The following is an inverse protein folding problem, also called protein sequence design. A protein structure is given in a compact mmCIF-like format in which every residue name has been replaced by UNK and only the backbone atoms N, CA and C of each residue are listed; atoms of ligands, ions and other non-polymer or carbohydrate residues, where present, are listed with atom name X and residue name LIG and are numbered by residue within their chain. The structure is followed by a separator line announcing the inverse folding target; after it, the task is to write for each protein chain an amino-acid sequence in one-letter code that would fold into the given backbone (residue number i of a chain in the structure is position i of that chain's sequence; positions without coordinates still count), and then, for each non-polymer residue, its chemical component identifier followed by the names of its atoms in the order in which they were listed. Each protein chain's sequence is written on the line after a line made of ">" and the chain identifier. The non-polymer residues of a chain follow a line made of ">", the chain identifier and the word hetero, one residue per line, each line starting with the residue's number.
data_IF_192640507549
#
_entry.id   IF_192640507549
#
_cell.length_a   1.000
_cell.length_b   1.000
_cell.length_c   1.000
_cell.angle_alpha   90.00
_cell.angle_beta   90.00
_cell.angle_gamma   90.00
#
_symmetry.space_group_name_H-M   'P 1'
#
loop_
_entity.id
_entity.type
_entity.pdbx_description
1 polymer ?
#
# COMPACT_ATOMS: atom_id res chain seq x y z
N UNK A 1 29.95 74.91 -3.61
CA UNK A 1 28.39 74.68 -3.62
C UNK A 1 27.89 72.65 -3.88
N UNK A 2 27.08 72.22 -3.09
CA UNK A 2 26.78 71.05 -2.99
C UNK A 2 25.55 70.82 -4.47
N UNK A 3 25.93 69.65 -5.01
CA UNK A 3 24.51 69.00 -5.57
C UNK A 3 25.42 67.57 -6.03
N UNK A 4 25.78 66.30 -5.28
CA UNK A 4 24.58 65.62 -5.18
C UNK A 4 23.90 65.32 -6.66
N UNK A 5 24.25 63.53 -6.89
CA UNK A 5 23.43 62.54 -6.72
C UNK A 5 24.00 60.98 -6.25
N UNK A 6 23.06 60.15 -5.59
CA UNK A 6 23.66 58.96 -5.40
C UNK A 6 23.22 58.20 -6.47
N UNK A 7 24.00 57.69 -7.08
CA UNK A 7 23.51 56.32 -8.09
C UNK A 7 23.75 54.91 -7.28
N UNK A 8 22.37 54.64 -6.84
CA UNK A 8 22.47 53.42 -6.16
C UNK A 8 21.99 52.57 -6.76
N UNK A 9 23.10 51.42 -7.14
CA UNK A 9 23.52 50.19 -7.79
C UNK A 9 22.41 49.23 -7.24
N UNK A 10 21.15 49.50 -7.00
CA UNK A 10 20.43 48.01 -6.69
C UNK A 10 20.28 46.74 -7.65
N UNK A 11 21.41 46.39 -7.59
CA UNK A 11 21.46 45.06 -8.32
C UNK A 11 20.85 43.99 -7.49
N UNK A 12 19.81 43.79 -7.98
CA UNK A 12 18.44 42.88 -7.77
C UNK A 12 18.81 41.53 -7.66
N UNK A 13 19.65 40.85 -6.42
CA UNK A 13 19.75 39.60 -6.86
C UNK A 13 18.81 38.81 -6.40
N UNK A 14 17.76 38.75 -7.18
CA UNK A 14 16.81 37.84 -7.45
C UNK A 14 17.42 36.20 -7.20
N UNK A 15 17.60 36.01 -6.09
CA UNK A 15 17.79 34.29 -6.07
C UNK A 15 16.26 33.93 -6.02
N UNK A 16 16.59 33.06 -7.07
CA UNK A 16 15.72 31.88 -7.49
C UNK A 16 15.82 30.99 -7.03
N UNK A 17 15.31 30.71 -5.59
CA UNK A 17 14.80 29.56 -4.81
C UNK A 17 13.61 29.36 -5.35
N UNK A 18 13.62 28.01 -6.26
CA UNK A 18 12.84 27.52 -6.58
C UNK A 18 12.10 27.41 -5.76
N UNK A 19 10.80 27.13 -5.94
CA UNK A 19 9.72 26.78 -5.09
C UNK A 19 9.66 25.33 -5.03
N UNK A 20 10.17 24.70 -3.65
CA UNK A 20 10.22 22.80 -3.51
C UNK A 20 8.80 23.37 -3.28
N UNK A 21 8.00 21.73 -4.36
CA UNK A 21 6.55 21.31 -3.73
C UNK A 21 6.68 21.07 -2.27
N UNK A 22 5.93 21.53 -1.52
CA UNK A 22 5.42 21.08 -0.22
C UNK A 22 5.32 19.87 0.06
N UNK A 23 6.30 19.63 1.49
CA UNK A 23 6.42 18.51 1.76
C UNK A 23 5.12 17.27 2.61
N UNK A 24 4.15 18.78 2.42
CA UNK A 24 2.64 17.95 3.00
C UNK A 24 1.90 19.01 2.86
N UNK A 25 1.09 18.20 2.49
CA UNK A 25 -0.43 19.24 2.10
C UNK A 25 -2.13 19.00 2.32
N UNK A 26 -2.79 20.02 3.02
CA UNK A 26 -4.02 19.73 3.56
C UNK A 26 -5.30 20.41 2.80
N UNK A 27 -6.47 20.81 3.19
CA UNK A 27 -7.65 20.78 2.33
C UNK A 27 -7.97 22.03 2.44
N UNK A 28 -6.62 23.36 3.42
CA UNK A 28 -7.12 24.66 3.24
C UNK A 28 -5.45 25.17 1.74
N UNK A 29 -5.40 24.36 1.25
CA UNK A 29 -3.83 24.66 0.04
C UNK A 29 -4.40 25.71 -0.32
N UNK A 30 -3.80 26.98 -0.69
CA UNK A 30 -3.61 28.01 -1.01
C UNK A 30 -2.82 28.13 -2.37
N UNK A 31 -3.23 28.05 -3.80
CA UNK A 31 -2.57 28.12 -5.06
C UNK A 31 -1.75 29.70 -4.87
N UNK A 32 -0.79 29.27 -5.16
CA UNK A 32 -0.23 30.74 -5.34
C UNK A 32 -0.01 30.83 -6.43
N UNK A 33 0.36 32.34 -6.95
CA UNK A 33 1.24 32.74 -8.73
C UNK A 33 2.11 32.01 -8.86
N UNK A 34 1.94 30.89 -9.70
CA UNK A 34 3.45 30.26 -9.79
C UNK A 34 3.73 30.37 -11.97
N UNK A 35 4.67 30.08 -11.90
CA UNK A 35 5.32 29.99 -13.16
C UNK A 35 6.40 28.87 -13.50
N UNK A 36 6.40 28.30 -14.35
CA UNK A 36 7.56 26.54 -14.77
C UNK A 36 7.77 26.89 -16.11
N UNK A 37 8.89 26.28 -16.51
CA UNK A 37 9.51 26.00 -17.47
C UNK A 37 10.22 24.84 -18.03
N UNK A 38 9.98 24.32 -18.90
CA UNK A 38 10.34 23.02 -19.64
C UNK A 38 10.47 23.15 -20.98
N UNK A 39 11.85 23.34 -21.11
CA UNK A 39 12.57 23.60 -22.13
C UNK A 39 12.25 25.13 -22.96
N UNK A 40 11.94 25.37 -24.20
CA UNK A 40 10.83 26.67 -24.52
C UNK A 40 9.83 26.88 -24.56
N UNK A 41 9.65 25.65 -23.73
CA UNK A 41 7.80 26.26 -22.93
C UNK A 41 7.54 26.63 -21.45
N UNK A 42 7.27 27.97 -21.46
CA UNK A 42 6.70 28.84 -20.06
C UNK A 42 5.04 28.74 -19.92
N UNK A 43 5.01 27.74 -18.49
CA UNK A 43 3.76 27.62 -17.92
C UNK A 43 3.50 28.72 -16.97
N UNK A 44 2.15 29.00 -16.83
CA UNK A 44 1.60 29.95 -15.52
C UNK A 44 0.44 29.36 -15.37
N UNK A 45 -0.06 29.67 -14.16
CA UNK A 45 -1.33 29.67 -13.61
C UNK A 45 -2.17 31.56 -14.19
N UNK A 46 -3.10 31.24 -13.93
CA UNK A 46 -3.79 32.52 -13.93
C UNK A 46 -3.63 33.82 -13.23
N UNK A 47 -2.55 33.36 -11.65
CA UNK A 47 -2.83 34.72 -10.82
C UNK A 47 -1.63 35.10 -10.89
N UNK A 48 -0.59 34.75 -12.41
CA UNK A 48 0.18 35.30 -12.65
C UNK A 48 0.48 36.64 -13.24
N UNK A 49 0.79 38.09 -13.00
CA UNK A 49 0.92 39.11 -13.22
C UNK A 49 1.82 39.37 -14.18
N UNK A 50 1.91 39.94 -15.60
CA UNK A 50 2.66 40.01 -16.81
C UNK A 50 3.03 42.19 -16.41
N UNK A 51 4.14 42.26 -16.09
CA UNK A 51 4.85 43.61 -16.16
C UNK A 51 5.49 44.17 -17.08
N UNK A 52 4.96 44.98 -18.12
CA UNK A 52 6.63 45.29 -18.73
C UNK A 52 7.62 46.53 -17.97
N UNK A 53 8.45 46.33 -18.25
CA UNK A 53 9.38 47.38 -18.23
C UNK A 53 10.34 47.81 -19.13
N UNK A 54 9.87 49.02 -19.22
CA UNK A 54 11.09 49.84 -20.66
C UNK A 54 11.75 51.06 -19.94
N UNK A 55 12.72 51.59 -20.93
CA UNK A 55 13.20 52.51 -20.83
C UNK A 55 14.11 53.06 -21.72
N UNK A 56 14.10 54.08 -22.40
CA UNK A 56 15.12 54.96 -23.25
C UNK A 56 15.83 55.79 -22.74
N UNK A 57 17.29 55.86 -22.93
CA UNK A 57 18.42 56.48 -22.03
C UNK A 57 18.41 58.01 -23.23
N UNK A 58 18.40 58.00 -24.36
CA UNK A 58 18.67 59.74 -24.41
C UNK A 58 17.68 60.33 -24.96
N UNK A 59 16.62 59.84 -25.16
CA UNK A 59 15.32 60.82 -24.92
C UNK A 59 14.01 60.85 -24.12
N UNK A 60 14.65 59.32 -23.64
CA UNK A 60 13.18 58.72 -22.80
C UNK A 60 12.37 57.98 -23.58
N UNK A 61 11.47 57.75 -22.61
CA UNK A 61 9.94 56.47 -22.64
C UNK A 61 9.61 57.39 -22.51
N UNK A 62 8.19 57.65 -24.17
CA UNK A 62 6.55 58.03 -24.32
C UNK A 62 5.88 57.24 -23.38
N UNK A 63 5.63 56.06 -24.05
CA UNK A 63 4.49 55.20 -23.83
C UNK A 63 4.96 53.59 -24.37
N UNK A 64 4.27 52.63 -23.52
CA UNK A 64 4.49 51.37 -24.33
C UNK A 64 3.59 50.82 -24.97
N UNK A 65 3.35 50.02 -25.51
CA UNK A 65 1.99 49.37 -25.91
C UNK A 65 2.36 48.12 -25.60
N UNK A 66 0.85 46.74 -25.60
CA UNK A 66 0.92 45.84 -26.09
C UNK A 66 0.10 45.03 -26.58
N UNK A 67 0.12 43.75 -27.16
CA UNK A 67 -1.10 43.04 -28.00
C UNK A 67 -1.31 41.99 -27.31
N UNK A 68 -1.88 41.27 -27.21
CA UNK A 68 -2.43 39.85 -26.84
C UNK A 68 -2.99 38.89 -28.18
N UNK A 69 -2.34 37.60 -28.37
CA UNK A 69 -2.96 36.72 -29.61
C UNK A 69 -3.02 37.67 -31.15
N UNK A 70 -2.50 38.35 -31.53
CA UNK A 70 -2.27 39.14 -32.66
C UNK A 70 -3.27 39.89 -32.50
N UNK A 71 -4.03 40.64 -31.47
CA UNK A 71 -5.08 41.60 -31.47
C UNK A 71 -4.24 42.95 -31.43
N UNK A 72 -5.19 44.21 -31.81
CA UNK A 72 -4.77 45.34 -31.97
C UNK A 72 -3.75 45.42 -30.58
N UNK A 73 -3.20 46.43 -30.58
CA UNK A 73 -1.86 47.08 -29.59
C UNK A 73 -2.83 48.43 -29.02
N UNK A 74 -2.90 47.72 -27.66
CA UNK A 74 -3.40 49.09 -26.51
C UNK A 74 -2.20 49.57 -25.77
N UNK A 75 -2.29 50.85 -25.64
CA UNK A 75 -0.79 51.46 -24.32
C UNK A 75 -1.34 50.32 -22.68
N UNK A 76 -0.04 49.99 -22.38
CA UNK A 76 -0.18 49.20 -21.40
C UNK A 76 -0.04 50.44 -20.01
N UNK A 77 -0.49 50.09 -19.48
CA UNK A 77 -0.96 51.20 -17.69
C UNK A 77 -0.53 50.73 -16.57
N UNK A 78 -1.00 49.48 -16.44
CA UNK A 78 -0.69 48.29 -15.13
C UNK A 78 -0.24 47.11 -15.64
N UNK A 79 0.24 46.22 -14.72
CA UNK A 79 0.29 44.86 -14.97
C UNK A 79 -1.04 44.57 -15.05
N UNK A 80 -1.03 42.96 -15.91
CA UNK A 80 -2.36 42.43 -15.95
C UNK A 80 -2.13 41.15 -16.08
N UNK A 81 -3.29 40.05 -16.06
CA UNK A 81 -3.06 38.96 -15.97
C UNK A 81 -3.75 38.39 -17.24
N UNK A 82 -3.32 36.72 -17.60
CA UNK A 82 -4.48 36.27 -18.47
C UNK A 82 -5.23 34.75 -17.86
N UNK A 83 -6.22 35.11 -17.88
CA UNK A 83 -7.71 34.39 -17.21
C UNK A 83 -7.86 33.02 -17.89
N UNK A 84 -7.95 33.26 -19.35
CA UNK A 84 -7.94 32.17 -20.24
C UNK A 84 -7.34 30.95 -20.01
N UNK A 85 -7.67 29.88 -20.28
CA UNK A 85 -6.58 28.59 -20.53
C UNK A 85 -5.82 27.96 -21.67
N UNK A 86 -4.56 27.93 -21.80
CA UNK A 86 -3.92 27.57 -22.96
C UNK A 86 -3.17 28.81 -23.33
N UNK A 87 -2.51 28.31 -24.41
CA UNK A 87 -1.36 29.07 -25.44
C UNK A 87 -1.69 30.66 -25.67
N UNK A 88 -0.97 31.63 -25.46
CA UNK A 88 -1.06 33.16 -25.63
C UNK A 88 0.27 33.37 -26.16
N UNK A 89 0.35 34.85 -26.86
CA UNK A 89 1.56 35.32 -27.40
C UNK A 89 1.08 37.09 -26.77
N UNK A 90 2.18 37.30 -25.83
CA UNK A 90 2.05 38.78 -25.60
C UNK A 90 2.79 39.46 -26.21
N UNK A 91 2.84 40.27 -27.27
CA UNK A 91 3.59 40.92 -28.22
C UNK A 91 3.98 42.37 -27.35
N UNK A 92 4.86 42.78 -27.60
CA UNK A 92 4.84 44.23 -27.04
C UNK A 92 5.97 45.54 -27.62
N UNK A 93 5.97 46.40 -27.57
CA UNK A 93 6.60 47.64 -28.22
C UNK A 93 6.75 49.03 -27.60
N UNK A 94 7.91 49.47 -27.38
CA UNK A 94 8.09 51.26 -27.17
C UNK A 94 7.90 51.55 -27.97
N UNK A 95 7.60 53.36 -27.92
CA UNK A 95 7.78 54.51 -28.04
C UNK A 95 8.64 55.52 -27.66
N UNK A 96 9.48 56.00 -28.35
CA UNK A 96 10.26 57.15 -27.41
C UNK A 96 9.93 58.55 -27.65
N UNK A 97 10.44 59.51 -26.74
CA UNK A 97 9.88 60.93 -26.90
C UNK A 97 10.20 61.46 -28.62
N UNK A 98 11.23 61.07 -29.23
CA UNK A 98 11.06 61.31 -30.50
C UNK A 98 10.28 60.78 -31.21
N UNK A 99 9.43 59.72 -30.97
CA UNK A 99 8.57 59.14 -31.80
C UNK A 99 8.76 58.29 -32.58
N UNK A 100 10.13 57.24 -32.25
CA UNK A 100 10.84 56.58 -32.59
C UNK A 100 10.22 55.08 -32.32
N UNK A 101 9.95 54.32 -33.49
CA UNK A 101 9.00 52.60 -32.58
C UNK A 101 10.40 51.67 -32.48
N UNK A 102 9.83 50.86 -31.48
CA UNK A 102 10.59 49.60 -30.92
C UNK A 102 10.26 48.63 -32.03
N UNK A 103 11.17 47.62 -32.75
CA UNK A 103 10.70 46.75 -33.55
C UNK A 103 10.11 45.67 -32.29
N UNK A 104 9.00 45.21 -32.62
CA UNK A 104 7.53 44.29 -31.56
C UNK A 104 8.51 43.28 -31.20
N UNK A 105 8.61 43.08 -29.94
CA UNK A 105 8.60 41.58 -29.55
C UNK A 105 7.62 40.62 -29.19
N UNK A 106 7.55 39.47 -29.17
CA UNK A 106 6.59 38.51 -28.25
C UNK A 106 7.04 37.36 -27.51
N UNK A 107 6.41 37.22 -26.33
CA UNK A 107 6.82 36.23 -25.93
C UNK A 107 5.56 35.36 -25.51
N UNK A 108 5.77 34.10 -25.91
CA UNK A 108 4.61 32.94 -25.57
C UNK A 108 4.43 32.22 -24.14
N UNK A 109 3.40 32.35 -23.55
CA UNK A 109 3.13 31.33 -22.31
C UNK A 109 1.86 30.54 -22.89
N UNK A 110 1.70 29.44 -21.68
CA UNK A 110 0.72 28.83 -21.63
C UNK A 110 -0.05 28.56 -20.05
N UNK A 111 -1.27 29.28 -20.22
CA UNK A 111 -2.20 29.89 -19.05
C UNK A 111 -2.55 27.90 -18.79
N UNK A 112 -2.41 27.49 -17.57
CA UNK A 112 -2.83 26.62 -17.27
C UNK A 112 -3.84 26.74 -15.80
N UNK A 113 -5.14 26.17 -15.70
CA UNK A 113 -5.79 26.49 -14.52
C UNK A 113 -6.16 24.79 -14.07
N UNK A 114 -5.82 24.13 -15.04
CA UNK A 114 -6.45 22.36 -14.95
C UNK A 114 -5.69 21.75 -14.01
N UNK A 115 -6.43 21.29 -12.88
CA UNK A 115 -5.84 20.07 -11.71
C UNK A 115 -5.37 18.74 -12.77
N UNK A 116 -4.83 18.09 -12.21
CA UNK A 116 -4.09 16.76 -12.57
C UNK A 116 -5.20 15.92 -12.19
N UNK A 117 -5.86 14.78 -12.85
CA UNK A 117 -6.59 13.57 -12.97
C UNK A 117 -5.39 12.81 -12.15
N UNK A 118 -5.92 12.17 -10.46
CA UNK A 118 -5.35 11.08 -9.83
C UNK A 118 -5.97 9.91 -10.31
N UNK A 119 -4.92 8.71 -9.78
CA UNK A 119 -5.56 7.11 -9.63
C UNK A 119 -4.67 6.20 -8.59
N UNK A 120 -5.07 5.97 -7.54
CA UNK A 120 -4.36 5.21 -6.37
C UNK A 120 -4.32 3.70 -7.14
N UNK A 121 -2.90 3.50 -7.29
CA UNK A 121 -2.93 2.44 -7.18
C UNK A 121 -2.05 1.54 -6.45
N UNK A 122 -1.82 0.34 -6.05
CA UNK A 122 -0.95 -1.22 -5.66
C UNK A 122 -0.18 -1.58 -6.14
N UNK A 123 0.89 -2.34 -5.89
CA UNK A 123 2.24 -3.07 -6.29
C UNK A 123 1.23 -4.54 -6.04
N UNK A 124 0.11 -4.96 -5.22
CA UNK A 124 -0.41 -6.14 -5.03
C UNK A 124 -2.16 -6.06 -5.19
N UNK A 125 -2.07 -7.12 -5.73
CA UNK A 125 -3.81 -6.83 -5.63
C UNK A 125 -4.67 -6.81 -4.43
N UNK A 126 -5.58 -6.00 -4.31
CA UNK A 126 -6.80 -6.12 -3.47
C UNK A 126 -7.49 -7.08 -3.15
N UNK A 127 -7.59 -7.19 -1.98
CA UNK A 127 -8.76 -9.01 -1.98
C UNK A 127 -9.98 -8.31 -1.49
N UNK A 128 -11.03 -9.32 -1.90
CA UNK A 128 -12.62 -8.39 -2.01
C UNK A 128 -13.81 -9.12 -1.14
N UNK A 129 -14.17 -8.69 0.00
CA UNK A 129 -15.01 -9.52 0.88
C UNK A 129 -16.20 -9.01 0.69
N UNK A 130 -16.85 -8.77 -0.32
CA UNK A 130 -18.37 -8.00 -0.77
C UNK A 130 -17.71 -6.65 -1.39
N UNK A 131 -18.09 -5.97 -0.18
CA UNK A 131 -17.70 -4.08 -0.23
C UNK A 131 -16.41 -3.73 0.49
N UNK A 132 -16.02 -4.58 1.12
CA UNK A 132 -14.39 -4.03 1.49
C UNK A 132 -13.25 -4.67 1.16
N UNK A 133 -12.28 -3.90 0.41
CA UNK A 133 -11.03 -4.61 -0.18
C UNK A 133 -10.35 -4.36 1.73
N UNK A 134 -9.52 -5.75 0.98
CA UNK A 134 -8.01 -5.99 2.36
C UNK A 134 -7.01 -5.76 1.52
N UNK A 135 -5.89 -5.37 2.26
CA UNK A 135 -4.59 -5.52 1.80
C UNK A 135 -3.66 -5.85 3.48
N UNK A 136 -2.41 -6.35 2.68
CA UNK A 136 -1.68 -6.82 3.38
C UNK A 136 -0.59 -5.62 4.30
N UNK A 137 0.22 -5.43 4.94
CA UNK A 137 1.10 -4.77 5.25
C UNK A 137 2.27 -4.57 4.42
N UNK A 138 2.85 -5.43 3.42
CA UNK A 138 3.73 -5.67 2.33
C UNK A 138 3.30 -4.77 1.08
N UNK A 139 1.75 -4.79 1.14
CA UNK A 139 0.93 -3.60 -0.31
C UNK A 139 1.26 -2.59 -0.01
N UNK A 140 2.31 -1.92 -1.29
CA UNK A 140 3.03 -0.68 -1.22
C UNK A 140 1.64 -0.10 -2.13
N UNK A 141 1.10 1.50 -1.84
CA UNK A 141 0.26 2.46 -2.30
C UNK A 141 1.33 3.22 -3.54
N UNK A 142 0.44 3.92 -4.58
CA UNK A 142 1.38 4.65 -5.38
C UNK A 142 -0.02 5.67 -5.87
N UNK A 143 0.59 6.87 -6.86
CA UNK A 143 -0.76 7.83 -6.98
C UNK A 143 -0.19 7.67 -8.73
N UNK A 144 -0.84 6.93 -9.88
CA UNK A 144 -0.16 7.70 -10.99
C UNK A 144 -1.58 9.26 -10.91
N UNK A 145 -0.94 10.34 -11.48
CA UNK A 145 -1.25 11.58 -11.96
C UNK A 145 -1.10 11.74 -13.64
N UNK A 146 -2.30 12.40 -13.63
CA UNK A 146 -2.14 12.58 -15.57
C UNK A 146 -3.02 14.19 -15.53
N UNK A 147 -2.09 15.06 -16.60
CA UNK A 147 -2.31 16.10 -16.78
C UNK A 147 -2.00 16.25 -18.57
N UNK A 148 -3.78 16.75 -18.76
CA UNK A 148 -4.22 16.71 -19.85
C UNK A 148 -3.21 17.80 -20.78
N UNK A 149 -2.92 19.06 -20.05
CA UNK A 149 -2.34 20.39 -20.75
C UNK A 149 -1.09 20.29 -21.46
N UNK A 150 -0.53 19.43 -22.02
CA UNK A 150 0.09 19.27 -23.09
C UNK A 150 1.86 19.47 -22.40
N UNK A 151 2.29 19.82 -20.79
CA UNK A 151 3.33 19.51 -20.72
C UNK A 151 4.20 20.32 -19.01
N UNK A 152 3.02 20.86 -18.63
CA UNK A 152 2.71 21.26 -17.00
C UNK A 152 3.22 20.28 -16.47
N UNK A 153 2.67 19.51 -16.07
CA UNK A 153 2.71 18.34 -15.67
C UNK A 153 2.42 18.36 -14.05
N UNK A 154 2.68 16.90 -13.19
CA UNK A 154 2.67 16.76 -12.04
C UNK A 154 3.82 17.49 -11.48
N UNK A 155 3.65 17.85 -10.26
CA UNK A 155 5.00 18.69 -9.83
C UNK A 155 5.09 17.55 -7.91
N UNK A 156 4.09 16.98 -7.74
CA UNK A 156 4.09 16.43 -6.52
C UNK A 156 2.63 15.81 -6.22
N UNK A 157 2.84 14.49 -5.82
CA UNK A 157 1.33 13.46 -5.42
C UNK A 157 1.62 12.93 -4.05
N UNK A 158 0.63 13.24 -3.12
CA UNK A 158 0.58 13.47 -1.95
C UNK A 158 -0.44 12.21 -1.46
N UNK A 159 -0.39 11.07 -0.23
CA UNK A 159 -1.25 10.44 0.24
C UNK A 159 -0.97 10.35 2.01
N UNK A 160 -2.01 10.28 2.11
CA UNK A 160 -1.90 9.54 4.06
C UNK A 160 -3.10 9.44 4.57
N UNK A 161 -3.14 9.05 6.16
CA UNK A 161 -4.48 8.76 6.27
C UNK A 161 -4.95 9.76 7.63
N UNK A 162 -4.04 10.80 8.04
CA UNK A 162 -4.63 12.28 8.36
C UNK A 162 -4.95 12.97 7.15
N UNK A 163 -6.07 13.31 6.77
CA UNK A 163 -6.61 14.36 5.82
C UNK A 163 -5.86 16.05 5.96
N UNK A 164 -5.23 16.06 7.16
CA UNK A 164 -5.33 17.35 7.23
C UNK A 164 -3.47 17.61 7.30
N UNK A 165 -3.12 16.13 6.85
CA UNK A 165 -0.95 16.16 6.75
C UNK A 165 -1.13 15.45 5.38
N UNK A 166 -1.72 14.99 4.66
CA UNK A 166 -1.24 14.16 3.29
C UNK A 166 0.20 14.47 3.21
N UNK A 167 1.07 13.46 2.66
CA UNK A 167 2.82 13.58 2.41
C UNK A 167 3.10 13.37 0.94
N UNK A 168 4.01 14.01 0.72
CA UNK A 168 4.55 14.17 -0.65
C UNK A 168 5.17 12.27 -0.59
N UNK A 169 4.92 11.90 -1.52
CA UNK A 169 5.17 10.65 -2.63
C UNK A 169 5.55 10.79 -4.03
N UNK A 170 6.73 11.18 -4.32
CA UNK A 170 6.99 11.40 -5.83
C UNK A 170 6.21 12.07 -6.86
N UNK A 171 6.45 11.91 -7.86
CA UNK A 171 5.54 13.31 -8.94
C UNK A 171 4.20 12.69 -9.53
N UNK A 172 3.37 11.97 -9.07
CA UNK A 172 2.14 11.42 -9.84
C UNK A 172 2.91 10.27 -10.11
N UNK A 173 3.68 9.42 -10.54
CA UNK A 173 4.05 8.14 -11.37
C UNK A 173 5.24 7.31 -10.69
N UNK A 174 4.77 5.73 -10.77
CA UNK A 174 4.97 4.66 -9.75
C UNK A 174 7.16 5.13 -10.04
N UNK A 175 7.82 5.14 -8.88
CA UNK A 175 8.84 4.55 -8.53
C UNK A 175 9.01 4.25 -7.13
N UNK A 176 10.03 4.09 -6.46
CA UNK A 176 10.52 4.07 -5.43
C UNK A 176 10.22 5.37 -4.21
N UNK A 177 10.64 6.58 -4.68
CA UNK A 177 10.05 7.05 -3.64
C UNK A 177 8.36 7.67 -3.57
N UNK A 178 8.11 7.11 -4.32
CA UNK A 178 6.60 7.27 -4.81
C UNK A 178 5.38 6.08 -3.81
N UNK A 179 6.25 4.82 -3.15
CA UNK A 179 5.45 4.52 -2.29
C UNK A 179 5.03 5.23 -0.62
N UNK A 180 4.00 4.39 -0.50
CA UNK A 180 3.20 4.60 0.23
C UNK A 180 3.18 2.80 1.35
N UNK A 181 2.95 2.88 2.77
CA UNK A 181 2.76 1.84 3.15
C UNK A 181 1.36 2.06 4.32
N UNK A 182 0.65 0.63 4.92
CA UNK A 182 -0.17 0.81 5.60
C UNK A 182 0.28 0.08 6.84
N UNK A 183 0.85 0.26 7.85
CA UNK A 183 1.28 -0.30 9.15
C UNK A 183 0.35 -0.53 10.52
N UNK A 184 -0.81 0.38 10.46
CA UNK A 184 -1.94 0.09 11.36
C UNK A 184 -3.23 -0.99 11.13
N UNK A 185 -2.85 -2.21 11.97
CA UNK A 185 -3.91 -3.16 11.55
C UNK A 185 -5.64 -2.33 11.42
N UNK A 186 -6.91 -3.00 10.64
CA UNK A 186 -8.39 -2.67 10.45
C UNK A 186 -8.77 -1.20 9.97
N UNK A 187 -9.64 -1.08 9.96
CA UNK A 187 -10.31 -0.28 8.99
C UNK A 187 -9.47 1.19 8.72
N UNK A 188 -8.85 1.18 7.77
CA UNK A 188 -8.13 2.59 7.25
C UNK A 188 -8.58 3.66 6.25
N UNK A 189 -8.89 4.70 6.49
CA UNK A 189 -9.18 5.36 5.62
C UNK A 189 -7.70 6.08 4.35
N UNK A 190 -7.46 5.77 3.44
CA UNK A 190 -6.51 6.82 2.55
C UNK A 190 -6.98 7.78 1.61
N UNK A 191 -6.98 8.86 1.61
CA UNK A 191 -6.76 9.84 1.17
C UNK A 191 -5.63 10.20 0.34
N UNK A 192 -6.09 11.13 -0.65
CA UNK A 192 -4.70 11.42 -1.93
C UNK A 192 -5.13 12.27 -2.50
N UNK A 193 -4.10 12.91 -3.26
CA UNK A 193 -4.00 14.16 -4.36
C UNK A 193 -3.15 14.38 -5.32
N UNK A 194 -2.89 15.22 -6.45
CA UNK A 194 -1.68 15.71 -6.76
C UNK A 194 -0.98 16.69 -7.33
N UNK A 195 -0.23 17.53 -7.71
CA UNK A 195 -0.87 19.33 -8.07
C UNK A 195 0.32 19.17 -8.78
N UNK A 196 0.20 19.95 -10.41
CA UNK A 196 0.83 20.46 -11.20
C UNK A 196 2.11 21.20 -10.18
N UNK A 197 2.94 21.76 -11.79
CA UNK A 197 3.91 22.65 -11.70
C UNK A 197 3.46 23.90 -11.48
N UNK A 198 2.30 24.04 -11.48
CA UNK A 198 2.34 26.12 -11.66
C UNK A 198 0.68 25.84 -10.48
N UNK A 199 0.41 24.85 -9.52
CA UNK A 199 -0.05 24.33 -8.24
C UNK A 199 -1.44 24.66 -8.51
N UNK A 200 -1.90 23.99 -9.71
CA UNK A 200 -3.20 23.55 -9.48
C UNK A 200 -3.41 22.22 -8.99
N UNK A 201 -4.42 22.49 -7.58
CA UNK A 201 -4.31 20.74 -6.90
C UNK A 201 -5.48 19.97 -7.30
N UNK A 202 -5.54 18.59 -7.19
CA UNK A 202 -6.58 17.81 -7.77
C UNK A 202 -7.51 17.56 -6.23
N UNK A 203 -8.83 17.68 -6.55
CA UNK A 203 -9.59 17.18 -5.36
C UNK A 203 -9.29 15.97 -4.58
N UNK A 204 -9.06 16.41 -3.79
CA UNK A 204 -8.50 15.55 -2.63
C UNK A 204 -9.60 14.14 -2.45
N UNK A 205 -9.01 12.97 -3.20
CA UNK A 205 -9.88 11.78 -2.98
C UNK A 205 -9.78 10.70 -2.10
N UNK A 206 -10.72 9.63 -1.64
CA UNK A 206 -10.57 9.28 -0.31
C UNK A 206 -10.85 7.62 -1.05
N UNK A 207 -10.14 6.40 -0.43
CA UNK A 207 -10.70 5.02 -0.09
C UNK A 207 -10.43 4.26 1.18
N UNK A 208 -11.41 3.66 1.15
CA UNK A 208 -11.34 2.93 2.53
C UNK A 208 -10.80 1.39 2.37
N UNK A 209 -9.93 1.03 3.20
CA UNK A 209 -9.20 -0.72 3.22
C UNK A 209 -9.17 -1.07 4.74
N UNK A 210 -9.44 -2.58 4.41
CA UNK A 210 -8.95 -3.16 5.88
C UNK A 210 -7.63 -3.34 6.05
N UNK A 211 -6.64 -2.83 6.53
CA UNK A 211 -5.42 -3.90 6.95
C UNK A 211 -5.22 -4.91 7.77
N UNK A 212 -4.84 -5.50 6.92
CA UNK A 212 -4.98 -7.18 7.70
C UNK A 212 -3.37 -7.16 7.70
N UNK A 213 -2.76 -7.64 9.19
CA UNK A 213 -1.71 -7.91 9.50
C UNK A 213 -0.77 -8.97 10.02
N UNK A 214 -2.06 -9.79 10.51
CA UNK A 214 -2.33 -11.08 11.34
C UNK A 214 -2.14 -12.13 10.61
N UNK A 215 -1.05 -13.14 10.68
CA UNK A 215 -1.26 -13.98 9.99
C UNK A 215 -2.02 -15.09 10.38
N UNK A 216 -2.33 -16.33 9.79
CA UNK A 216 -3.90 -17.01 10.33
C UNK A 216 -3.18 -17.90 11.88
N UNK A 217 -4.42 -18.82 12.51
CA UNK A 217 -3.61 -20.05 13.50
C UNK A 217 -4.47 -20.81 12.93
N UNK A 218 -3.77 -22.14 12.90
CA UNK A 218 -3.64 -23.72 12.45
C UNK A 218 -3.95 -24.12 13.51
N UNK A 219 -4.75 -24.79 13.75
CA UNK A 219 -5.31 -26.09 14.30
C UNK A 219 -5.93 -27.47 13.84
N UNK A 220 -5.81 -28.55 15.07
CA UNK A 220 -6.27 -29.55 14.42
C UNK A 220 -7.83 -29.75 14.43
N UNK A 221 -8.48 -30.02 13.30
CA UNK A 221 -10.09 -29.51 13.49
C UNK A 221 -11.15 -30.94 14.32
N UNK A 222 -10.22 -32.05 13.73
CA UNK A 222 -11.50 -33.40 14.06
C UNK A 222 -10.66 -34.02 15.38
N UNK A 223 -10.07 -32.90 16.68
CA UNK A 223 -9.10 -33.05 17.64
C UNK A 223 -10.12 -33.50 18.80
N UNK A 224 -11.44 -33.88 18.48
CA UNK A 224 -12.47 -34.12 19.72
C UNK A 224 -12.88 -35.90 19.11
N UNK A 225 -11.68 -36.52 18.04
CA UNK A 225 -12.09 -37.26 17.34
C UNK A 225 -10.52 -38.17 18.02
N UNK A 226 -9.68 -37.95 18.10
CA UNK A 226 -8.60 -38.82 18.68
C UNK A 226 -8.67 -39.40 20.11
N UNK A 227 -8.56 -40.65 19.90
CA UNK A 227 -8.49 -41.76 20.71
C UNK A 227 -7.11 -41.69 21.46
N UNK A 228 -7.60 -41.65 22.69
CA UNK A 228 -6.13 -41.69 23.84
C UNK A 228 -6.38 -43.27 24.53
N UNK A 229 -5.33 -44.20 24.80
CA UNK A 229 -5.00 -44.79 25.95
C UNK A 229 -6.71 -45.35 26.55
N UNK A 230 -7.11 -44.42 27.85
CA UNK A 230 -8.40 -44.20 28.30
C UNK A 230 -9.85 -44.35 27.68
N UNK A 231 -9.53 -44.04 26.48
CA UNK A 231 -10.96 -43.98 25.55
C UNK A 231 -11.81 -42.25 25.57
N UNK A 232 -10.80 -41.62 26.08
CA UNK A 232 -11.36 -40.23 25.88
C UNK A 232 -11.14 -39.69 24.87
N UNK A 233 -12.32 -39.05 24.18
CA UNK A 233 -12.49 -38.18 23.58
C UNK A 233 -11.91 -36.65 24.12
N UNK A 234 -11.08 -36.40 23.82
CA UNK A 234 -10.45 -35.14 24.10
C UNK A 234 -10.33 -33.72 23.20
N UNK A 235 -10.53 -32.02 23.72
CA UNK A 235 -9.98 -30.92 23.01
C UNK A 235 -8.85 -31.22 22.82
N UNK A 236 -7.79 -30.70 21.59
CA UNK A 236 -6.77 -30.28 21.44
C UNK A 236 -5.95 -29.02 22.09
N UNK A 237 -5.20 -28.38 22.98
CA UNK A 237 -3.98 -29.36 23.46
C UNK A 237 -4.58 -29.77 24.67
N UNK A 238 -4.42 -31.29 24.90
CA UNK A 238 -4.59 -32.35 26.12
C UNK A 238 -3.22 -32.66 26.27
N UNK A 239 -2.62 -33.01 27.53
CA UNK A 239 -2.10 -33.88 28.00
C UNK A 239 -2.04 -35.32 27.83
N UNK A 240 -3.30 -35.40 28.02
CA UNK A 240 -4.29 -36.61 27.46
C UNK A 240 -4.39 -37.28 26.37
N UNK A 241 -3.81 -36.41 25.09
CA UNK A 241 -3.91 -37.50 23.93
C UNK A 241 -2.36 -37.64 23.45
N UNK A 242 -1.48 -37.28 24.14
CA UNK A 242 0.16 -37.97 23.29
C UNK A 242 0.25 -39.09 24.24
N UNK A 243 1.36 -39.77 24.12
CA UNK A 243 2.32 -40.70 24.94
C UNK A 243 3.07 -39.96 25.44
N UNK A 244 4.37 -40.91 26.04
CA UNK A 244 5.40 -40.69 26.80
C UNK A 244 6.73 -39.60 26.39
N UNK A 245 6.28 -39.60 24.88
CA UNK A 245 7.41 -38.94 23.88
C UNK A 245 6.69 -37.64 22.97
N UNK A 246 5.53 -37.48 23.81
CA UNK A 246 4.60 -36.68 23.26
C UNK A 246 4.18 -36.76 22.17
N UNK A 247 4.29 -37.66 21.29
CA UNK A 247 3.55 -38.30 20.32
C UNK A 247 1.97 -38.29 19.83
N UNK A 248 1.08 -37.77 19.17
CA UNK A 248 -0.41 -37.82 19.01
C UNK A 248 -0.72 -39.46 18.83
N UNK A 249 -1.35 -40.27 19.53
CA UNK A 249 -1.40 -41.69 18.97
C UNK A 249 -2.96 -41.52 18.07
N UNK A 250 -2.84 -42.16 17.03
CA UNK A 250 -3.78 -42.45 15.83
C UNK A 250 -4.20 -43.75 15.23
N UNK A 251 -5.30 -44.01 15.41
CA UNK A 251 -5.94 -44.95 14.24
C UNK A 251 -5.89 -45.39 13.09
N UNK A 252 -5.44 -46.18 12.66
CA UNK A 252 -5.68 -46.37 10.97
C UNK A 252 -6.85 -45.92 9.98
N UNK A 253 -8.05 -46.28 11.56
CA UNK A 253 -9.44 -45.78 10.92
C UNK A 253 -10.10 -44.31 11.09
N UNK A 254 -9.02 -43.56 11.69
CA UNK A 254 -9.61 -42.15 12.01
C UNK A 254 -8.57 -41.37 10.59
N UNK A 255 -8.97 -40.14 10.50
CA UNK A 255 -8.08 -39.33 9.15
C UNK A 255 -8.24 -38.31 10.54
N UNK A 256 -6.51 -37.48 10.16
CA UNK A 256 -6.55 -36.25 10.75
C UNK A 256 -6.86 -34.78 10.23
N UNK A 257 -7.58 -33.98 10.56
CA UNK A 257 -8.14 -32.94 9.58
C UNK A 257 -7.38 -31.90 10.30
N UNK A 258 -7.08 -30.83 9.55
CA UNK A 258 -6.78 -29.43 10.23
C UNK A 258 -7.38 -28.21 9.43
N UNK A 259 -7.90 -27.24 10.55
CA UNK A 259 -8.38 -26.40 9.97
C UNK A 259 -7.52 -24.60 10.40
N UNK A 260 -7.72 -23.96 9.99
CA UNK A 260 -7.62 -22.39 10.50
C UNK A 260 -8.20 -21.04 10.71
N UNK A 261 -8.17 -20.50 11.35
CA UNK A 261 -8.76 -18.96 11.41
C UNK A 261 -7.96 -18.05 10.92
N UNK A 262 -8.35 -17.13 10.59
CA UNK A 262 -8.03 -15.35 10.44
C UNK A 262 -9.25 -14.68 11.00
N UNK A 263 -9.50 -12.97 11.20
CA UNK A 263 -10.42 -12.56 11.60
C UNK A 263 -10.59 -11.96 10.45
N UNK A 264 -9.99 -11.09 9.96
CA UNK A 264 -9.97 -10.09 8.53
C UNK A 264 -10.35 -10.36 7.37
N UNK A 265 -9.14 -10.68 6.59
CA UNK A 265 -9.37 -11.45 5.28
C UNK A 265 -10.12 -12.58 4.99
N UNK A 266 -9.73 -13.42 5.95
CA UNK A 266 -9.70 -14.71 6.28
C UNK A 266 -8.82 -15.77 5.61
N UNK A 267 -8.77 -17.53 5.77
CA UNK A 267 -8.10 -18.02 5.19
C UNK A 267 -8.06 -18.36 3.40
N UNK A 268 -6.99 -18.57 2.68
CA UNK A 268 -7.08 -18.67 1.80
C UNK A 268 -6.68 -20.54 1.67
N UNK A 269 -5.56 -20.76 1.77
CA UNK A 269 -4.99 -22.23 2.21
C UNK A 269 -4.46 -23.07 3.30
N UNK A 270 -4.36 -23.61 3.55
CA UNK A 270 -3.63 -24.53 4.39
C UNK A 270 -2.56 -25.44 3.47
N UNK A 271 -1.19 -25.92 4.08
CA UNK A 271 -0.28 -26.07 3.45
C UNK A 271 0.60 -26.90 4.76
N UNK A 272 0.48 -28.48 3.95
CA UNK A 272 0.96 -29.73 4.58
C UNK A 272 1.66 -29.87 4.33
N UNK A 273 3.43 -30.02 5.08
CA UNK A 273 4.46 -30.70 5.12
C UNK A 273 4.33 -32.53 5.96
N UNK A 274 4.84 -33.82 4.90
CA UNK A 274 4.74 -35.04 5.32
C UNK A 274 6.51 -35.00 5.75
N UNK A 275 6.96 -35.60 6.83
CA UNK A 275 7.99 -36.05 7.13
C UNK A 275 9.07 -34.82 6.39
N UNK A 276 10.52 -35.59 5.51
CA UNK A 276 11.00 -34.39 5.30
C UNK A 276 10.48 -33.76 3.61
N UNK A 277 9.38 -34.18 3.32
CA UNK A 277 8.54 -33.97 2.30
C UNK A 277 8.69 -32.06 1.27
N UNK A 278 8.06 -31.55 0.57
CA UNK A 278 7.95 -30.31 0.37
C UNK A 278 6.76 -30.32 0.93
N UNK A 279 6.22 -29.01 0.95
CA UNK A 279 5.05 -28.15 1.61
C UNK A 279 4.19 -28.48 0.18
N UNK A 280 2.85 -29.10 0.23
CA UNK A 280 1.53 -29.28 -0.50
C UNK A 280 0.17 -28.42 -0.41
N UNK A 281 -0.17 -28.42 -1.00
CA UNK A 281 -1.59 -27.80 -0.79
C UNK A 281 -2.95 -28.44 0.30
N UNK A 282 -3.22 -28.32 1.49
CA UNK A 282 -3.60 -29.05 1.89
C UNK A 282 -5.54 -29.17 2.07
N UNK A 283 -5.78 -30.46 1.31
CA UNK A 283 -7.66 -30.57 0.59
C UNK A 283 -8.32 -31.45 0.88
N UNK A 284 -7.93 -32.57 1.80
CA UNK A 284 -8.74 -33.46 2.44
C UNK A 284 -8.03 -33.93 3.67
N UNK A 285 -8.76 -34.48 4.49
CA UNK A 285 -8.35 -34.84 5.88
C UNK A 285 -7.19 -36.09 5.50
N UNK A 286 -5.96 -36.31 6.25
CA UNK A 286 -5.20 -36.79 6.06
C UNK A 286 -5.21 -38.38 6.50
N UNK A 287 -5.09 -39.77 5.66
CA UNK A 287 -5.57 -40.87 6.71
C UNK A 287 -3.79 -41.38 6.76
N UNK A 288 -3.65 -42.65 7.82
CA UNK A 288 -2.43 -42.68 7.90
C UNK A 288 -2.40 -44.37 7.70
N UNK A 289 -1.77 -45.25 7.57
CA UNK A 289 -2.15 -46.67 7.32
C UNK A 289 -0.49 -48.01 7.57
N UNK A 290 0.65 -47.12 7.78
CA UNK A 290 1.66 -47.64 7.94
C UNK A 290 2.22 -47.28 9.80
N UNK A 291 2.83 -48.24 10.79
CA UNK A 291 2.73 -47.87 11.59
C UNK A 291 4.39 -47.43 11.51
N UNK A 292 4.45 -46.45 11.91
CA UNK A 292 5.38 -45.68 12.11
C UNK A 292 5.09 -44.50 12.81
N UNK A 293 6.47 -43.31 12.80
CA UNK A 293 6.37 -41.79 13.37
C UNK A 293 6.07 -41.35 12.45
N UNK A 294 4.86 -39.83 11.90
CA UNK A 294 4.97 -39.15 11.80
C UNK A 294 5.40 -37.56 11.39
N UNK A 295 5.92 -36.68 11.01
CA UNK A 295 6.02 -35.26 11.98
C UNK A 295 5.05 -34.61 10.42
N UNK A 296 4.62 -33.46 10.88
CA UNK A 296 3.44 -33.07 9.99
C UNK A 296 3.91 -31.16 10.23
N UNK A 297 4.23 -30.85 9.69
CA UNK A 297 4.40 -29.39 9.94
C UNK A 297 3.26 -28.56 9.04
N UNK A 298 2.77 -27.65 9.76
CA UNK A 298 1.22 -27.29 8.98
C UNK A 298 1.20 -25.74 9.04
N UNK A 299 0.92 -24.79 8.22
CA UNK A 299 0.64 -23.41 8.17
C UNK A 299 -0.17 -23.42 7.15
N UNK A 300 -1.04 -22.28 7.49
CA UNK A 300 -1.73 -21.56 6.54
C UNK A 300 -1.72 -19.79 6.05
N UNK A 301 -2.22 -19.49 5.30
CA UNK A 301 -2.22 -18.14 4.30
C UNK A 301 -3.45 -17.37 3.67
N UNK A 302 -3.47 -16.15 4.41
CA UNK A 302 -5.12 -15.69 4.28
C UNK A 302 -5.13 -15.02 2.97
N UNK A 303 -6.06 -14.38 3.19
CA UNK A 303 -6.36 -13.39 2.03
C UNK A 303 -5.68 -12.21 1.13
N UNK A 304 -4.81 -12.26 1.79
CA UNK A 304 -3.80 -10.80 1.02
C UNK A 304 -2.16 -11.52 1.27
N UNK A 305 -2.24 -12.29 1.73
CA UNK A 305 -0.51 -13.34 1.49
C UNK A 305 0.17 -13.15 2.85
N UNK A 306 -0.91 -13.07 4.30
CA UNK A 306 0.15 -13.28 5.36
C UNK A 306 0.02 -14.67 5.61
N UNK A 307 1.31 -15.38 6.22
CA UNK A 307 1.59 -16.32 6.18
C UNK A 307 1.78 -16.89 8.03
N UNK A 308 1.31 -18.00 8.45
CA UNK A 308 1.48 -18.23 9.43
C UNK A 308 2.85 -18.83 9.96
N UNK A 309 3.44 -18.98 10.88
CA UNK A 309 4.58 -19.60 11.45
C UNK A 309 4.42 -21.27 11.22
N UNK A 310 4.65 -22.37 10.78
CA UNK A 310 4.36 -23.44 10.92
C UNK A 310 3.94 -24.59 12.19
N UNK A 311 2.84 -24.84 12.52
CA UNK A 311 3.07 -25.93 13.58
C UNK A 311 3.08 -27.38 13.33
N UNK A 312 4.27 -27.73 14.03
CA UNK A 312 4.84 -29.22 13.90
C UNK A 312 4.24 -29.77 14.67
N UNK A 313 3.60 -31.52 14.33
CA UNK A 313 2.59 -31.98 15.23
C UNK A 313 3.18 -33.22 14.70
N UNK A 314 3.41 -34.31 15.83
CA UNK A 314 4.38 -35.63 15.70
C UNK A 314 2.84 -36.58 16.19
N UNK A 315 2.09 -37.72 15.13
CA UNK A 315 1.64 -38.60 15.13
C UNK A 315 2.33 -40.26 15.00
N UNK A 316 1.85 -40.99 16.39
CA UNK A 316 2.27 -42.14 15.82
C UNK A 316 1.12 -42.86 15.77
N UNK A 317 1.62 -43.89 14.57
CA UNK A 317 -0.01 -44.67 14.06
C UNK A 317 0.10 -46.35 14.94
N UNK A 318 -1.15 -46.10 15.91
CA UNK A 318 -0.93 -47.77 16.16
C UNK A 318 -1.57 -48.98 15.41
N UNK A 319 -1.10 -50.17 15.65
CA UNK A 319 -1.77 -51.23 14.94
C UNK A 319 -1.44 -52.34 16.05
N UNK A 320 -1.36 -52.15 17.24
CA UNK A 320 -0.71 -53.33 17.79
C UNK A 320 -2.19 -54.06 18.55
N UNK A 321 -2.60 -55.17 18.06
CA UNK A 321 -3.92 -55.28 18.67
C UNK A 321 -3.76 -55.80 20.11
N UNK A 322 -4.51 -55.88 20.99
CA UNK A 322 -4.26 -55.97 22.30
C UNK A 322 -4.15 -57.82 22.76
N UNK A 323 -3.18 -58.00 23.20
CA UNK A 323 -3.48 -59.27 23.53
C UNK A 323 -4.27 -59.82 25.02
N UNK A 324 -5.64 -61.09 24.76
CA UNK A 324 -6.49 -61.45 25.94
C UNK A 324 -5.87 -62.80 25.91
N UNK A 325 -5.55 -63.32 27.58
CA UNK A 325 -5.69 -64.46 28.21
C UNK A 325 -6.69 -64.86 28.93
N UNK A 326 -6.76 -65.99 29.22
CA UNK A 326 -7.74 -66.54 30.09
C UNK A 326 -7.20 -67.01 31.59
N UNK A 327 -7.50 -66.63 33.01
CA UNK A 327 -7.32 -66.98 33.55
C UNK A 327 -8.69 -67.97 34.13
N UNK A 328 -7.81 -69.72 34.19
CA UNK A 328 -9.41 -70.32 35.01
C UNK A 328 -9.50 -69.71 36.40
N UNK A 329 -10.46 -69.37 37.42
CA UNK A 329 -10.44 -69.50 38.38
C UNK A 329 -11.82 -70.18 39.59
N UNK A 330 -11.51 -69.70 40.96
CA UNK A 330 -13.06 -70.67 41.79
C UNK A 330 -13.18 -69.70 41.00
N UNK A 331 -14.75 -69.66 42.45
CA UNK A 331 -15.84 -68.51 42.91
C UNK A 331 -14.88 -67.36 44.06
N UNK A 332 -14.01 -67.96 44.81
CA UNK A 332 -13.21 -66.68 45.63
C UNK A 332 -11.95 -66.41 44.82
N UNK A 333 -11.49 -66.84 43.57
CA UNK A 333 -10.61 -65.95 42.97
C UNK A 333 -9.25 -66.86 43.03
N UNK A 334 -9.24 -68.01 43.20
CA UNK A 334 -7.74 -69.07 43.17
C UNK A 334 -7.90 -70.00 42.13
N UNK A 335 -6.76 -70.62 41.75
CA UNK A 335 -6.65 -71.72 40.74
C UNK A 335 -7.49 -72.95 41.08
N UNK A 336 -8.34 -72.77 40.36
CA UNK A 336 -8.86 -74.23 40.43
C UNK A 336 -8.83 -75.93 41.32
N UNK A 337 -9.12 -76.32 42.07
CA UNK A 337 -8.49 -77.76 42.60
C UNK A 337 -8.29 -78.90 41.25
N UNK A 338 -7.44 -79.64 41.10
CA UNK A 338 -6.94 -80.70 40.89
C UNK A 338 -6.80 -81.86 41.20
N UNK A 339 -7.31 -82.87 40.08
CA UNK A 339 -7.05 -84.29 40.88
C UNK A 339 -5.63 -84.89 40.55
N UNK A 340 -4.95 -85.37 41.72
CA UNK A 340 -3.48 -85.95 41.30
C UNK A 340 -3.98 -87.49 41.43
N UNK A 341 -4.06 -88.12 40.27
CA UNK A 341 -4.11 -89.61 39.90
C UNK A 341 -2.45 -89.66 39.91
N UNK A 342 -2.16 -90.61 41.42
CA UNK A 342 -0.69 -91.27 41.64
C UNK A 342 -0.64 -92.13 40.79
N UNK A 343 0.14 -92.52 39.79
CA UNK A 343 0.24 -93.37 38.92
C UNK A 343 1.16 -94.67 39.43
N UNK A 344 0.73 -94.84 40.26
CA UNK A 344 0.97 -96.50 40.89
C UNK A 344 -0.33 -96.52 41.66
N UNK A 345 -0.86 -98.41 40.96
CA UNK A 345 -2.02 -98.38 41.57
C UNK A 345 -2.62 -99.89 40.99
N UNK A 346 -1.97 -100.57 40.13
CA UNK A 346 -2.07 -102.06 39.30
C UNK A 346 -1.45 -102.63 38.00
#
# INVERSE_FOLDING_TARGET
>A
MKKSLFAAAFAALCFSVWAQVPETIAPDYQRAAMQYRNGDKHFVNSDVFFKLNSADKETGLDFVEFSLDGSSFMTYRNPFQILEEGKHDISYRGFDNSKNLEVAKTISVIVDNTAPKTELNTTEPLFYKGLAAYCSAETKWYISATDDLAGSGTAGAYIGTDLNSLTLRGNGKENEDAYYSLSEEGPTKVYYTAVDNVGNLAPISVVSVVVDTTAPTVFIENSDRLINKDDAYMIFPSSDVVDEDGRIIVSTKETVAFGATDELSGVEALYVKINDADYVKYVEPLQFSTETVYNIDVKAIDNVGNVSEPVSYKFYVDKITPASDIEVIDREGNAPATWSNSADGQ
#
